data_IF_654800076390
#
_entry.id   IF_654800076390
#
_cell.length_a   1.000
_cell.length_b   1.000
_cell.length_c   1.000
_cell.angle_alpha   90.00
_cell.angle_beta   90.00
_cell.angle_gamma   90.00
#
_symmetry.space_group_name_H-M   'P 1'
#
loop_
_entity.id
_entity.type
_entity.pdbx_description
1 polymer ?
#
# COMPACT_ATOMS: atom_id res chain seq x y z
N UNK A 1 9.23 13.68 13.35
CA UNK A 1 8.39 12.32 13.29
C UNK A 1 7.06 12.44 12.45
N UNK A 2 6.57 10.89 11.82
CA UNK A 2 5.96 11.23 11.36
C UNK A 2 4.51 11.43 11.82
N UNK A 3 3.56 12.32 10.97
CA UNK A 3 2.47 12.67 11.50
C UNK A 3 1.33 11.39 11.35
N UNK A 4 1.48 10.06 10.83
CA UNK A 4 0.41 9.01 10.44
C UNK A 4 1.42 8.05 10.90
N UNK A 5 0.48 7.06 11.12
CA UNK A 5 0.84 5.80 11.33
C UNK A 5 1.95 5.83 12.50
N UNK A 6 1.43 6.67 13.69
CA UNK A 6 2.52 6.92 14.85
C UNK A 6 2.71 5.47 15.38
N UNK A 7 4.03 5.40 16.35
CA UNK A 7 3.92 4.07 17.17
C UNK A 7 2.60 3.24 18.09
N UNK A 8 2.25 3.92 18.14
CA UNK A 8 1.11 2.75 18.78
C UNK A 8 0.26 2.32 17.46
N UNK A 9 -0.54 3.20 16.66
CA UNK A 9 -1.07 2.56 15.37
C UNK A 9 -0.45 1.67 14.63
N UNK A 10 1.12 2.06 14.41
CA UNK A 10 1.95 1.10 13.81
C UNK A 10 2.13 -0.32 14.14
N UNK A 11 1.86 -0.36 15.59
CA UNK A 11 2.40 -1.51 16.39
C UNK A 11 0.72 -2.20 16.07
N UNK A 12 -0.78 -1.91 16.25
CA UNK A 12 -1.39 -2.15 16.10
C UNK A 12 -1.85 -2.55 14.67
N UNK A 13 -1.25 -1.98 13.94
CA UNK A 13 -1.77 -2.40 12.05
C UNK A 13 -0.93 -3.36 11.82
N UNK A 14 0.54 -3.84 12.85
CA UNK A 14 1.28 -4.48 12.31
C UNK A 14 0.56 -5.79 12.83
N UNK A 15 0.47 -5.99 14.19
CA UNK A 15 0.01 -7.25 14.98
C UNK A 15 -2.12 -7.42 14.80
N UNK A 16 -2.73 -6.51 14.71
CA UNK A 16 -4.17 -6.72 14.29
C UNK A 16 -4.91 -7.10 12.54
N UNK A 17 -3.62 -6.42 11.78
CA UNK A 17 -4.24 -6.31 10.10
C UNK A 17 -3.65 -6.66 9.67
N UNK A 18 -2.72 -7.85 9.97
CA UNK A 18 -2.04 -8.31 9.19
C UNK A 18 -2.31 -9.07 8.18
N UNK A 19 -3.49 -9.71 8.32
CA UNK A 19 -4.29 -10.65 7.51
C UNK A 19 -4.45 -10.42 6.05
N UNK A 20 -4.84 -9.02 5.66
CA UNK A 20 -4.91 -9.04 4.25
C UNK A 20 -3.01 -9.09 3.37
N UNK A 21 -2.32 -8.94 3.89
CA UNK A 21 -1.00 -8.47 3.22
C UNK A 21 -0.99 -10.24 3.19
N UNK A 22 -0.87 -10.93 4.57
CA UNK A 22 -0.63 -12.41 4.47
C UNK A 22 -1.18 -13.13 3.31
N UNK A 23 -2.53 -12.91 2.71
CA UNK A 23 -3.13 -13.70 2.10
C UNK A 23 -3.26 -12.81 0.86
N UNK A 24 -2.86 -11.63 0.25
CA UNK A 24 -2.07 -11.13 -0.77
C UNK A 24 -1.09 -11.37 -1.11
N UNK A 25 0.06 -11.93 -0.25
CA UNK A 25 1.04 -11.85 -1.39
C UNK A 25 1.50 -13.57 -1.81
N UNK A 26 1.12 -14.46 -1.05
CA UNK A 26 0.86 -15.45 -2.04
C UNK A 26 0.43 -15.27 -3.56
N UNK A 27 -0.57 -14.91 -3.73
CA UNK A 27 -0.97 -14.84 -5.15
C UNK A 27 -0.22 -13.55 -5.71
N UNK A 28 0.26 -12.62 -5.57
CA UNK A 28 0.91 -11.82 -6.02
C UNK A 28 2.45 -11.93 -6.46
N UNK A 29 2.80 -12.80 -5.33
CA UNK A 29 4.01 -13.97 -5.56
C UNK A 29 3.51 -15.21 -7.13
N UNK A 30 2.88 -15.31 -7.11
CA UNK A 30 2.27 -15.94 -8.41
C UNK A 30 2.48 -15.13 -9.68
N UNK A 31 1.70 -14.20 -9.45
CA UNK A 31 1.66 -13.02 -10.59
C UNK A 31 2.95 -12.66 -10.88
N UNK A 32 3.96 -12.67 -10.20
CA UNK A 32 5.17 -11.88 -10.50
C UNK A 32 5.83 -13.22 -11.53
N UNK A 33 5.54 -14.31 -10.75
CA UNK A 33 6.26 -15.49 -11.67
C UNK A 33 5.72 -16.15 -13.07
N UNK A 34 4.63 -15.80 -13.22
CA UNK A 34 3.65 -15.66 -14.43
C UNK A 34 3.97 -14.90 -15.30
N UNK A 35 4.50 -13.46 -15.01
CA UNK A 35 5.33 -12.56 -15.73
C UNK A 35 6.38 -12.81 -15.70
N UNK A 36 7.36 -13.77 -15.42
CA UNK A 36 8.71 -14.21 -15.13
C UNK A 36 9.82 -13.68 -14.79
N UNK A 37 9.37 -12.75 -13.58
CA UNK A 37 10.16 -12.17 -12.48
C UNK A 37 10.27 -13.22 -11.52
N UNK A 38 11.25 -14.24 -11.33
CA UNK A 38 12.00 -14.91 -10.36
C UNK A 38 13.02 -14.55 -9.25
N UNK A 39 13.54 -13.00 -9.54
CA UNK A 39 14.63 -13.12 -8.72
C UNK A 39 14.57 -11.48 -9.40
N UNK A 40 15.62 -10.99 -8.25
CA UNK A 40 16.33 -9.41 -8.53
C UNK A 40 15.81 -8.32 -7.84
N UNK A 41 15.31 -7.46 -7.75
CA UNK A 41 14.85 -6.36 -7.24
C UNK A 41 13.50 -5.85 -6.79
N UNK A 42 12.89 -6.11 -6.11
CA UNK A 42 11.56 -5.58 -5.62
C UNK A 42 11.37 -4.56 -5.12
N UNK A 43 10.89 -3.36 -5.28
CA UNK A 43 10.58 -1.65 -4.47
C UNK A 43 8.93 -2.01 -4.05
N UNK A 44 8.92 -2.31 -2.87
CA UNK A 44 7.55 -1.98 -1.97
C UNK A 44 7.18 -1.16 -1.64
N UNK A 45 6.19 -0.20 -1.85
CA UNK A 45 5.98 1.22 -2.09
C UNK A 45 4.98 1.29 -1.00
N UNK A 46 5.24 1.93 0.26
CA UNK A 46 4.21 1.65 1.42
C UNK A 46 4.12 0.56 2.12
N UNK A 47 5.73 0.28 2.21
CA UNK A 47 5.65 -1.28 2.74
C UNK A 47 5.26 -1.98 4.05
N UNK A 48 4.87 -0.56 5.02
CA UNK A 48 4.82 -0.68 6.17
C UNK A 48 5.50 -1.48 7.41
N UNK A 49 5.09 -2.17 8.01
CA UNK A 49 5.82 -2.73 8.74
C UNK A 49 6.89 -4.01 8.79
N UNK A 50 6.75 -4.68 7.18
CA UNK A 50 7.51 -4.89 6.28
C UNK A 50 7.30 -6.84 6.10
N UNK A 51 5.75 -6.39 6.12
CA UNK A 51 5.38 -8.07 5.87
C UNK A 51 5.05 -8.86 4.70
N UNK A 52 5.45 -7.92 3.59
CA UNK A 52 5.37 -8.19 2.01
C UNK A 52 7.01 -8.39 1.74
N UNK A 53 7.60 -7.70 2.59
CA UNK A 53 9.57 -7.51 2.38
C UNK A 53 9.28 -8.81 3.31
N UNK A 54 9.33 -9.52 4.30
CA UNK A 54 9.38 -10.64 4.73
C UNK A 54 9.10 -12.09 3.85
N UNK A 55 8.05 -11.69 3.24
CA UNK A 55 7.33 -13.18 1.79
C UNK A 55 8.39 -12.86 1.00
N UNK A 56 8.90 -11.83 0.48
CA UNK A 56 9.61 -11.72 -0.82
C UNK A 56 11.13 -11.86 -0.25
N UNK A 57 11.82 -11.69 0.50
CA UNK A 57 13.16 -12.23 0.65
C UNK A 57 13.46 -13.87 1.23
N UNK A 58 11.83 -14.38 1.79
CA UNK A 58 12.06 -15.56 1.59
C UNK A 58 11.78 -16.18 0.69
N UNK A 59 11.38 -16.03 -0.59
CA UNK A 59 11.24 -16.31 -1.54
C UNK A 59 12.55 -16.03 -2.38
N UNK A 60 13.94 -15.56 -2.67
CA UNK A 60 14.87 -14.70 -3.06
C UNK A 60 14.84 -13.53 -3.25
N UNK A 61 14.02 -12.80 -3.42
CA UNK A 61 14.06 -11.54 -4.15
C UNK A 61 14.98 -10.39 -2.87
N UNK A 62 15.45 -9.21 -3.29
CA UNK A 62 16.29 -8.54 -2.80
C UNK A 62 14.60 -7.55 -2.74
N UNK A 63 14.96 -6.48 -1.55
CA UNK A 63 13.67 -5.87 -1.47
C UNK A 63 14.38 -3.99 -0.66
N UNK A 64 13.59 -3.17 -1.38
CA UNK A 64 13.60 -2.07 -1.34
C UNK A 64 12.01 -1.56 -0.71
N UNK A 65 11.98 -1.87 0.85
CA UNK A 65 10.72 -0.91 1.17
C UNK A 65 10.63 0.48 1.48
N UNK A 66 9.75 1.31 1.02
CA UNK A 66 9.47 2.52 1.40
C UNK A 66 8.44 2.68 2.11
N UNK A 67 8.64 3.51 3.27
CA UNK A 67 7.31 3.72 3.96
C UNK A 67 7.16 5.28 4.39
N UNK A 68 6.06 6.00 4.31
CA UNK A 68 6.15 7.51 5.33
C UNK A 68 6.15 7.85 6.58
N UNK A 69 5.80 6.32 7.19
CA UNK A 69 5.87 6.35 8.63
C UNK A 69 7.45 6.09 9.17
N UNK A 70 8.15 6.41 9.94
CA UNK A 70 9.31 6.38 10.30
C UNK A 70 9.16 4.94 11.21
N UNK A 71 7.94 4.78 12.42
CA UNK A 71 7.92 3.60 13.30
C UNK A 71 7.17 2.65 12.41
N UNK A 72 6.79 2.72 11.29
CA UNK A 72 6.57 1.33 10.46
C UNK A 72 7.98 0.78 9.88
N UNK A 73 8.62 1.69 9.48
CA UNK A 73 9.90 1.07 9.24
C UNK A 73 11.19 0.92 10.22
N UNK A 74 11.00 1.49 11.69
CA UNK A 74 11.33 0.83 12.76
C UNK A 74 10.76 -0.51 12.95
N UNK A 75 9.97 -1.03 12.67
CA UNK A 75 9.21 -2.24 12.97
C UNK A 75 10.00 -3.65 11.58
N UNK A 76 9.80 -2.44 10.28
CA UNK A 76 10.06 -3.57 8.79
C UNK A 76 11.55 -3.81 9.14
N UNK A 77 12.63 -3.16 9.91
CA UNK A 77 13.97 -3.34 10.07
C UNK A 77 14.45 -4.14 10.79
N UNK A 78 13.32 -4.47 11.48
CA UNK A 78 13.52 -5.13 12.89
C UNK A 78 13.52 -6.72 12.26
N UNK A 79 12.24 -6.75 11.56
CA UNK A 79 11.31 -8.04 10.51
C UNK A 79 12.02 -8.43 9.72
N UNK A 80 13.06 -7.37 9.31
CA UNK A 80 13.60 -8.19 7.59
C UNK A 80 14.82 -7.83 7.59
N UNK A 81 15.71 -7.87 8.88
CA UNK A 81 16.87 -7.84 8.33
C UNK A 81 17.91 -7.20 6.77
N UNK A 82 17.43 -8.12 6.01
CA UNK A 82 17.86 -8.49 4.63
C UNK A 82 17.64 -7.65 3.91
N UNK A 83 16.45 -6.77 3.80
CA UNK A 83 16.04 -6.05 3.16
C UNK A 83 16.40 -4.55 3.63
N UNK A 84 16.55 -3.56 2.32
CA UNK A 84 16.32 -1.98 2.65
C UNK A 84 15.54 -1.82 3.20
N UNK A 85 15.46 -0.29 3.97
CA UNK A 85 14.22 0.17 4.06
C UNK A 85 14.81 1.63 4.06
N UNK A 86 13.72 2.39 3.65
CA UNK A 86 13.44 3.63 3.52
C UNK A 86 12.73 4.60 4.16
N UNK A 87 12.88 5.83 4.85
CA UNK A 87 11.53 6.26 5.38
C UNK A 87 11.37 7.70 4.13
N UNK A 88 10.01 7.78 3.29
CA UNK A 88 9.53 8.55 2.24
C UNK A 88 8.69 8.82 1.93
N UNK A 89 8.17 9.60 1.38
CA UNK A 89 6.67 9.34 0.62
C UNK A 89 6.92 8.76 -0.72
N UNK A 90 5.94 8.04 -1.12
CA UNK A 90 6.22 6.92 -2.20
C UNK A 90 5.80 7.74 -4.07
N UNK A 91 5.76 9.52 -3.40
CA UNK A 91 5.45 10.33 -4.21
C UNK A 91 6.84 11.05 -4.66
N UNK A 92 7.55 11.00 -3.92
CA UNK A 92 8.95 11.86 -3.85
C UNK A 92 10.00 11.01 -3.99
N UNK A 93 10.06 9.48 -3.55
CA UNK A 93 11.44 8.79 -3.39
C UNK A 93 11.62 8.52 -4.56
N UNK A 94 13.18 8.39 -5.16
CA UNK A 94 14.05 7.96 -5.85
C UNK A 94 13.56 6.38 -6.21
N UNK A 95 13.36 5.56 -6.95
CA UNK A 95 13.02 3.99 -7.28
C UNK A 95 14.42 4.08 -8.20
N UNK A 96 15.06 2.67 -7.48
CA UNK A 96 16.22 2.71 -8.34
C UNK A 96 15.67 0.94 -9.59
N UNK A 97 16.56 0.91 -10.64
CA UNK A 97 16.26 0.06 -11.63
C UNK A 97 15.98 -0.99 -10.54
N UNK A 98 14.77 -1.85 -11.35
CA UNK A 98 14.22 -2.96 -10.57
C UNK A 98 13.08 -3.81 -11.38
N UNK A 99 13.06 -4.95 -11.06
CA UNK A 99 12.22 -6.12 -11.96
C UNK A 99 10.73 -5.70 -11.65
N UNK A 100 10.71 -5.29 -10.30
CA UNK A 100 9.16 -5.33 -10.08
C UNK A 100 8.91 -4.33 -8.90
N UNK A 101 7.96 -3.33 -9.50
CA UNK A 101 7.05 -2.44 -7.93
C UNK A 101 6.11 -3.18 -7.65
N UNK A 102 5.57 -2.91 -6.17
CA UNK A 102 4.43 -3.79 -5.56
C UNK A 102 4.09 -2.35 -4.96
N UNK A 103 2.48 -2.24 -4.72
CA UNK A 103 1.98 -1.16 -3.34
C UNK A 103 0.45 -1.68 -3.35
N UNK A 104 0.27 -2.35 -2.03
CA UNK A 104 -0.63 -2.88 -1.46
C UNK A 104 -1.48 -1.85 -0.52
N UNK A 105 -2.59 -2.35 -0.20
CA UNK A 105 -3.21 -2.40 0.82
C UNK A 105 -3.57 -0.28 0.53
N UNK A 106 -4.33 -0.10 -0.82
CA UNK A 106 -4.46 1.19 -1.71
C UNK A 106 -3.49 2.34 -1.24
N UNK A 107 -2.44 1.94 -0.92
CA UNK A 107 -1.31 2.95 -0.49
C UNK A 107 -1.28 4.48 -1.50
N UNK A 108 -1.96 4.31 -2.98
CA UNK A 108 -1.71 5.92 -3.28
C UNK A 108 -2.79 6.38 -3.67
N UNK A 109 -3.87 6.25 -2.49
CA UNK A 109 -5.34 6.86 -2.07
C UNK A 109 -4.75 8.21 -0.92
N UNK A 110 -3.71 7.51 -0.15
CA UNK A 110 -3.39 8.52 0.80
C UNK A 110 -3.19 10.18 0.63
N UNK A 111 -3.87 10.96 1.05
CA UNK A 111 -3.26 12.50 0.66
C UNK A 111 -2.38 13.21 2.01
N UNK A 112 -1.35 12.06 2.15
CA UNK A 112 -0.59 12.31 3.02
C UNK A 112 0.29 13.70 2.78
N UNK A 113 0.83 13.66 1.88
CA UNK A 113 1.60 14.92 0.70
C UNK A 113 0.87 16.15 0.18
N UNK A 114 0.85 17.30 1.16
CA UNK A 114 0.79 18.42 0.31
C UNK A 114 1.04 18.92 -1.27
N UNK A 115 2.15 18.32 -1.52
CA UNK A 115 3.56 18.50 -2.88
C UNK A 115 3.24 17.76 -3.56
N UNK A 116 1.69 18.05 -4.45
CA UNK A 116 1.20 17.09 -5.14
C UNK A 116 2.13 16.96 -6.76
N UNK A 117 3.01 15.52 -6.09
CA UNK A 117 2.59 15.15 -7.87
C UNK A 117 2.05 14.64 -8.17
N UNK A 118 1.29 14.56 -9.52
CA UNK A 118 -0.07 13.95 -10.00
C UNK A 118 0.53 12.10 -10.18
N UNK A 119 -0.24 11.60 -10.24
CA UNK A 119 -0.43 10.09 -10.24
C UNK A 119 1.02 9.54 -11.35
N UNK A 120 0.16 10.36 -12.43
CA UNK A 120 1.09 10.00 -14.04
C UNK A 120 2.58 10.10 -13.58
N UNK A 121 3.31 11.39 -13.21
CA UNK A 121 4.26 11.38 -12.71
C UNK A 121 5.16 10.64 -12.06
N UNK A 122 4.27 10.05 -10.67
CA UNK A 122 4.42 9.10 -10.46
C UNK A 122 4.61 7.31 -11.09
N UNK A 123 3.86 7.00 -11.69
CA UNK A 123 3.72 6.42 -12.71
C UNK A 123 4.40 6.02 -13.72
N UNK A 124 4.93 7.47 -14.46
CA UNK A 124 6.52 7.04 -15.22
C UNK A 124 7.50 7.34 -14.70
N UNK A 125 7.99 7.72 -13.26
CA UNK A 125 8.72 7.49 -12.56
C UNK A 125 9.11 5.52 -12.52
N UNK A 126 8.18 5.26 -11.85
CA UNK A 126 8.27 3.65 -12.18
C UNK A 126 8.29 2.69 -13.27
N UNK A 127 7.47 3.09 -14.31
CA UNK A 127 7.63 2.70 -15.53
C UNK A 127 9.30 2.99 -15.77
N UNK A 128 10.05 4.59 -15.71
CA UNK A 128 11.63 4.44 -16.16
C UNK A 128 12.34 3.23 -15.21
N UNK A 129 12.25 3.02 -14.02
CA UNK A 129 12.70 1.98 -13.39
C UNK A 129 12.69 0.73 -13.76
N UNK A 130 11.46 0.60 -13.83
CA UNK A 130 11.33 -1.26 -14.07
C UNK A 130 12.20 -1.50 -15.85
N UNK A 131 12.22 -2.93 -15.12
CA UNK A 131 13.39 -3.38 -16.13
C UNK A 131 12.24 -3.78 -17.45
N UNK A 132 12.72 -3.86 -18.91
CA UNK A 132 11.68 -4.38 -19.98
C UNK A 132 11.33 -5.66 -19.49
N UNK A 133 9.43 -5.74 -19.89
CA UNK A 133 9.14 -7.16 -19.24
C UNK A 133 8.33 -6.61 -17.64
N UNK A 134 9.42 -5.53 -16.96
CA UNK A 134 8.59 -5.60 -15.26
C UNK A 134 7.37 -5.15 -15.04
N UNK A 135 6.96 -5.49 -13.87
CA UNK A 135 5.29 -5.18 -13.46
C UNK A 135 5.26 -4.29 -12.22
N UNK A 136 4.43 -3.42 -12.53
CA UNK A 136 3.60 -2.56 -11.16
C UNK A 136 2.71 -3.26 -10.80
N UNK A 137 2.66 -3.93 -9.65
CA UNK A 137 1.21 -4.20 -8.95
C UNK A 137 1.20 -3.48 -7.76
N UNK A 138 -0.79 -3.16 -7.95
CA UNK A 138 -1.01 -2.26 -6.78
C UNK A 138 -2.29 -2.36 -6.76
N UNK A 139 -3.43 -2.05 -5.50
CA UNK A 139 -4.11 -1.55 -5.08
C UNK A 139 -5.08 -0.77 -4.93
N UNK A 140 -5.89 -0.09 -5.02
CA UNK A 140 -6.89 1.23 -5.50
C UNK A 140 -8.10 1.08 -4.55
N UNK A 141 -8.49 1.98 -3.79
CA UNK A 141 -10.01 2.10 -3.01
C UNK A 141 -10.66 3.11 -4.21
N UNK A 142 -11.93 2.23 -4.54
CA UNK A 142 -12.91 3.25 -5.17
C UNK A 142 -13.76 3.94 -4.77
N UNK A 143 -14.42 5.03 -5.55
CA UNK A 143 -15.96 5.33 -4.59
C UNK A 143 -16.80 4.44 -4.30
N UNK A 144 -17.54 4.61 -3.31
CA UNK A 144 -18.94 3.61 -2.90
C UNK A 144 -18.47 2.51 -2.03
N UNK A 145 -17.17 3.13 -1.03
CA UNK A 145 -16.72 2.65 0.48
C UNK A 145 -17.90 2.87 1.24
N UNK A 146 -18.67 3.61 1.75
CA UNK A 146 -19.97 3.42 2.28
C UNK A 146 -21.43 3.23 1.63
N UNK A 147 -22.04 3.00 1.76
CA UNK A 147 -23.76 2.92 1.34
C UNK A 147 -24.33 3.92 1.64
N UNK A 148 -23.99 4.95 2.20
CA UNK A 148 -24.69 6.22 2.93
C UNK A 148 -23.85 7.40 3.51
N UNK A 149 -24.13 8.66 3.21
CA UNK A 149 -23.04 9.67 3.60
C UNK A 149 -22.99 9.54 4.88
N UNK A 150 -24.13 8.96 5.89
CA UNK A 150 -23.73 9.29 7.52
C UNK A 150 -22.40 8.28 8.06
N UNK A 151 -21.83 8.97 8.74
CA UNK A 151 -20.30 8.24 9.33
C UNK A 151 -20.75 6.54 9.72
N UNK A 152 -20.47 5.89 9.21
CA UNK A 152 -19.87 4.43 10.07
C UNK A 152 -18.66 4.45 11.46
N UNK A 153 -19.22 3.88 12.15
CA UNK A 153 -18.37 3.88 13.47
C UNK A 153 -17.95 2.24 13.77
N UNK A 154 -16.82 1.98 14.01
CA UNK A 154 -16.33 0.36 13.93
C UNK A 154 -15.00 0.33 15.39
N UNK A 155 -15.03 -0.40 15.78
CA UNK A 155 -14.24 -0.86 16.76
C UNK A 155 -13.55 -2.30 16.29
N UNK A 156 -12.04 -2.40 16.91
CA UNK A 156 -11.70 -3.41 16.71
C UNK A 156 -10.92 -4.05 18.26
N UNK A 157 -10.33 -5.18 18.70
CA UNK A 157 -9.76 -5.36 20.19
C UNK A 157 -8.49 -6.09 19.89
N UNK A 158 -7.73 -5.94 20.43
CA UNK A 158 -6.68 -7.20 20.68
C UNK A 158 -6.31 -7.25 21.93
N UNK A 159 -5.65 -8.12 22.44
CA UNK A 159 -5.04 -8.54 23.81
C UNK A 159 -4.91 -7.18 24.54
N UNK A 160 -4.00 -6.27 23.99
CA UNK A 160 -3.23 -5.19 24.65
C UNK A 160 -3.63 -2.95 24.14
N UNK A 161 -4.64 -3.72 23.00
CA UNK A 161 -5.15 -2.63 22.34
C UNK A 161 -6.64 -2.53 21.47
N UNK A 162 -7.31 -1.63 21.87
CA UNK A 162 -8.53 -1.28 20.78
C UNK A 162 -8.38 0.01 20.26
N UNK A 163 -8.84 -0.07 18.75
CA UNK A 163 -8.76 0.80 17.62
C UNK A 163 -10.02 1.27 17.19
N UNK A 164 -10.78 2.30 17.48
CA UNK A 164 -12.07 2.84 17.13
C UNK A 164 -11.39 3.60 15.63
N UNK A 165 -12.79 3.22 14.55
CA UNK A 165 -12.50 3.89 13.35
C UNK A 165 -13.67 4.63 12.85
N UNK A 166 -13.58 5.89 12.66
CA UNK A 166 -15.25 6.70 12.04
C UNK A 166 -14.58 6.98 10.54
N UNK A 167 -15.09 6.44 9.23
CA UNK A 167 -15.15 6.40 8.60
C UNK A 167 -16.80 7.32 8.17
N UNK A 168 -16.18 8.38 6.94
CA UNK A 168 -17.01 9.23 6.30
C UNK A 168 -16.33 9.31 4.90
N UNK A 169 -17.53 9.08 3.47
CA UNK A 169 -16.87 9.42 2.29
C UNK A 169 -17.95 10.48 2.08
N UNK A 170 -16.99 11.50 1.55
CA UNK A 170 -17.96 12.71 0.33
C UNK A 170 -17.94 12.22 -1.29
N UNK A 171 -19.37 11.62 -1.06
CA UNK A 171 -19.14 11.34 -2.43
C UNK A 171 -19.25 12.39 -4.09
N UNK A 172 -19.30 13.33 -3.56
CA UNK A 172 -18.97 14.56 -4.53
C UNK A 172 -17.31 15.00 -5.23
N UNK A 173 -16.63 14.63 -3.62
CA UNK A 173 -15.03 14.79 -3.60
C UNK A 173 -14.47 13.31 -4.35
N UNK A 174 -14.86 12.25 -3.81
CA UNK A 174 -14.34 11.07 -3.81
C UNK A 174 -13.03 10.99 -2.51
N UNK A 175 -13.88 11.62 -1.45
CA UNK A 175 -12.78 11.86 -0.43
C UNK A 175 -13.10 10.80 0.76
N UNK A 176 -12.33 9.82 1.16
CA UNK A 176 -12.67 8.77 2.35
C UNK A 176 -12.13 9.58 3.43
N UNK A 177 -12.86 9.85 4.26
CA UNK A 177 -11.86 10.56 5.47
C UNK A 177 -12.11 9.20 6.97
N UNK A 178 -11.23 8.78 7.37
CA UNK A 178 -11.00 7.81 8.68
C UNK A 178 -10.32 8.83 9.88
N UNK A 179 -12.07 8.76 11.11
CA UNK A 179 -10.69 9.08 12.34
C UNK A 179 -10.61 8.16 12.32
N UNK A 180 -9.25 7.71 13.53
CA UNK A 180 -8.63 6.63 14.14
C UNK A 180 -8.54 6.85 15.57
N UNK A 181 -8.79 6.34 16.40
CA UNK A 181 -8.67 6.34 17.59
C UNK A 181 -8.08 5.19 18.28
N UNK A 182 -6.98 5.22 19.05
CA UNK A 182 -6.15 4.31 19.02
C UNK A 182 -5.91 4.32 20.82
N UNK A 183 -6.50 3.04 21.42
CA UNK A 183 -6.21 2.87 23.13
C UNK A 183 -5.03 1.65 23.21
N UNK A 184 -3.46 1.65 23.32
CA UNK A 184 -2.70 1.14 23.87
C UNK A 184 -2.26 0.67 25.39
N UNK A 185 -2.40 -0.57 25.94
CA UNK A 185 -2.08 -0.33 27.02
C UNK A 185 -0.71 -0.75 27.38
N UNK A 186 -0.16 0.21 28.34
CA UNK A 186 1.74 0.71 28.57
C UNK A 186 1.87 -0.11 29.86
N UNK A 187 2.25 -1.43 30.50
CA UNK A 187 2.11 -1.77 31.87
C UNK A 187 0.73 -2.04 32.37
N UNK A 188 0.29 -0.66 33.59
CA UNK A 188 -0.59 -0.95 33.95
C UNK A 188 -1.71 0.81 32.92
N UNK A 189 -1.27 1.14 32.61
CA UNK A 189 -1.50 2.60 31.62
C UNK A 189 -2.23 2.30 30.36
N UNK A 190 -3.17 3.08 29.78
CA UNK A 190 -3.74 3.03 28.53
C UNK A 190 -3.00 4.68 28.05
N UNK A 191 -2.47 4.54 26.58
CA UNK A 191 -2.44 5.75 26.00
C UNK A 191 -3.16 5.26 25.05
N UNK A 192 -3.89 6.73 24.75
CA UNK A 192 -4.86 7.11 23.46
C UNK A 192 -3.87 7.86 22.67
N UNK A 193 -4.38 7.37 21.25
CA UNK A 193 -3.46 8.86 20.48
C UNK A 193 -4.87 8.75 19.45
N UNK A 194 -4.94 10.13 18.34
CA UNK A 194 -5.73 10.13 17.23
C UNK A 194 -5.41 10.45 16.06
N UNK A 195 -5.81 9.94 15.05
CA UNK A 195 -5.01 10.26 13.64
C UNK A 195 -6.23 10.60 12.77
N UNK A 196 -5.84 11.39 11.90
CA UNK A 196 -7.73 11.77 10.85
C UNK A 196 -6.90 11.22 9.38
N UNK A 197 -6.96 10.00 8.74
CA UNK A 197 -6.45 9.77 7.51
C UNK A 197 -7.37 10.32 6.30
N UNK A 198 -6.59 10.65 5.12
CA UNK A 198 -7.94 11.00 3.84
C UNK A 198 -7.46 10.16 2.50
N UNK A 199 -7.94 9.65 2.53
CA UNK A 199 -8.10 8.90 0.97
C UNK A 199 -8.61 9.97 -0.17
N UNK A 200 -8.12 9.84 -0.73
CA UNK A 200 -8.35 9.84 -2.77
C UNK A 200 -9.01 8.95 -3.04
N UNK A 201 -10.60 8.79 -3.61
CA UNK A 201 -11.12 7.56 -4.10
C UNK A 201 -11.03 7.60 -5.89
N UNK A 202 -10.29 6.59 -6.09
CA UNK A 202 -10.06 6.76 -7.67
C UNK A 202 -10.47 5.65 -8.92
N UNK A 203 -11.20 6.22 -9.62
CA UNK A 203 -12.06 5.07 -10.31
C UNK A 203 -11.12 4.50 -11.27
N UNK A 204 -10.93 2.43 -10.80
CA UNK A 204 -9.87 2.01 -11.82
C UNK A 204 -9.51 1.97 -13.03
N UNK A 205 -10.93 2.60 -13.91
CA UNK A 205 -10.49 2.93 -15.34
C UNK A 205 -9.90 3.79 -15.93
N UNK A 206 -9.74 4.80 -14.56
CA UNK A 206 -9.22 5.99 -15.20
C UNK A 206 -7.79 5.95 -14.56
N UNK A 207 -7.41 5.27 -13.70
CA UNK A 207 -6.17 4.91 -13.23
C UNK A 207 -5.43 3.86 -14.30
N UNK A 208 -6.00 3.01 -14.99
CA UNK A 208 -5.76 2.55 -16.16
C UNK A 208 -5.55 3.23 -17.07
N UNK A 209 -6.43 4.05 -17.87
CA UNK A 209 -5.88 5.01 -18.64
C UNK A 209 -4.79 5.88 -18.43
N UNK A 210 -4.17 6.42 -17.35
CA UNK A 210 -3.01 7.20 -17.18
C UNK A 210 -2.35 5.98 -17.22
N UNK A 211 -1.94 4.55 -16.76
CA UNK A 211 -1.13 3.97 -17.07
C UNK A 211 -0.68 3.82 -18.77
N UNK A 212 -2.05 3.59 -19.09
CA UNK A 212 -1.35 3.04 -20.73
C UNK A 212 -1.30 4.33 -21.59
N UNK A 213 -1.65 5.44 -21.06
CA UNK A 213 -0.61 6.40 -21.57
C UNK A 213 0.98 6.91 -21.39
N UNK A 214 1.25 6.59 -20.12
CA UNK A 214 2.59 5.98 -19.52
C UNK A 214 3.23 5.21 -20.95
N UNK A 215 2.84 4.07 -21.14
CA UNK A 215 3.14 2.94 -21.77
C UNK A 215 3.21 1.34 -21.41
N UNK A 216 2.17 1.47 -19.83
CA UNK A 216 1.98 0.21 -19.64
C UNK A 216 0.69 -0.47 -20.63
N UNK A 217 0.84 -2.28 -20.21
CA UNK A 217 -0.15 -2.88 -20.46
C UNK A 217 -0.70 -2.98 -19.48
N UNK A 218 -2.09 -2.95 -19.08
CA UNK A 218 -3.10 -2.59 -17.78
C UNK A 218 -4.06 -3.64 -18.09
N UNK A 219 -4.13 -4.53 -16.52
CA UNK A 219 -4.96 -5.17 -16.41
C UNK A 219 -5.28 -4.99 -14.74
N UNK A 220 -7.32 -5.04 -15.08
CA UNK A 220 -7.70 -4.22 -13.75
C UNK A 220 -9.01 -5.65 -13.00
N UNK A 221 -8.51 -6.02 -11.83
CA UNK A 221 -8.94 -6.98 -11.12
C UNK A 221 -9.31 -7.14 -9.77
N UNK A 222 -10.63 -7.36 -9.65
CA UNK A 222 -11.26 -7.80 -8.33
C UNK A 222 -10.51 -8.57 -7.29
N UNK A 223 -9.15 -8.92 -7.57
CA UNK A 223 -8.76 -10.11 -6.65
C UNK A 223 -7.62 -10.37 -7.11
N UNK A 224 -6.52 -10.61 -6.12
CA UNK A 224 -5.31 -11.21 -6.08
C UNK A 224 -5.23 -12.55 -6.55
N UNK A 225 -5.33 -13.06 -7.89
CA UNK A 225 -5.64 -14.90 -7.95
C UNK A 225 -6.62 -15.20 -6.91
N UNK A 226 -6.59 -16.04 -5.83
CA UNK A 226 -7.68 -16.27 -5.05
C UNK A 226 -8.29 -15.58 -3.83
N UNK A 227 -7.60 -14.52 -3.75
CA UNK A 227 -7.39 -13.37 -2.58
C UNK A 227 -8.35 -12.43 -3.22
N UNK A 228 -9.81 -12.46 -2.98
CA UNK A 228 -10.94 -11.30 -3.39
C UNK A 228 -10.40 -10.19 -2.83
N UNK A 229 -10.47 -9.47 -3.77
CA UNK A 229 -10.23 -7.66 -2.55
C UNK A 229 -11.50 -7.41 -1.83
N UNK A 230 -11.35 -6.52 -1.15
CA UNK A 230 -12.79 -5.63 -0.56
C UNK A 230 -13.56 -5.24 -1.39
N UNK A 231 -15.09 -4.95 -1.03
CA UNK A 231 -15.90 -4.14 -1.83
C UNK A 231 -15.19 -2.63 -1.84
N UNK A 232 -14.98 -2.26 -3.14
CA UNK A 232 -15.13 -1.02 -3.45
C UNK A 232 -13.24 -0.75 -3.80
N UNK A 233 -12.65 -1.79 -4.25
CA UNK A 233 -11.80 -1.90 -4.65
C UNK A 233 -11.02 -2.69 -5.60
N UNK A 234 -10.03 -2.39 -6.60
CA UNK A 234 -9.49 -3.01 -7.27
C UNK A 234 -7.77 -3.04 -7.80
N UNK A 235 -7.04 -4.23 -7.88
CA UNK A 235 -6.50 -4.59 -7.96
C UNK A 235 -5.76 -3.85 -9.67
N UNK A 236 -4.37 -3.18 -9.82
CA UNK A 236 -3.92 -2.93 -11.49
C UNK A 236 -2.57 -4.00 -11.44
N UNK A 237 -2.15 -4.58 -12.46
CA UNK A 237 -1.29 -5.16 -12.52
C UNK A 237 -0.79 -4.30 -14.33
N UNK A 238 0.06 -3.42 -14.17
CA UNK A 238 0.65 -2.84 -15.03
C UNK A 238 1.94 -3.31 -15.18
N UNK A 239 2.16 -3.56 -16.74
CA UNK A 239 3.29 -4.42 -17.16
C UNK A 239 4.47 -3.34 -18.34
N UNK A 240 5.49 -3.06 -17.92
CA UNK A 240 6.49 -2.75 -19.13
C UNK A 240 5.99 -3.40 -20.45
N UNK A 241 6.43 -3.21 -21.08
CA UNK A 241 6.71 -4.01 -22.46
C UNK A 241 8.45 -4.50 -22.90
N UNK A 242 8.35 -6.08 -23.38
CA UNK A 242 9.91 -6.54 -23.31
C UNK A 242 10.22 -5.83 -24.71
N UNK A 243 10.13 -4.91 -25.75
CA UNK A 243 10.52 -4.48 -26.84
C UNK A 243 11.38 -2.90 -25.89
N UNK A 244 12.52 -2.84 -26.37
CA UNK A 244 12.40 -1.08 -25.97
C UNK A 244 12.13 -1.28 -27.31
N UNK A 245 11.73 0.66 -27.31
CA UNK A 245 11.16 1.24 -28.54
C UNK A 245 12.33 1.32 -30.17
#
# INVERSE_FOLDING_TARGET
MSEWYRKDLAYIHDVGFRSYVLQAMPEILAILKQHGIQDGLIVDLGCGSGLSAEELVRTGYQVLGVDISADMIEIARCRVPLAKFQVGSLFKVEIPDCNAVISISECFNYLFDPDHQTLTQVFQRIYDALAPGGVFIFDIAEPGQLTSATPVKSFTEGEDWIVLVEKQEDLDRHILTRRIITFRQVGNDYRRDDEVHRQQLYVAAEIATMLQQVGYQVEIQRCYGQFALPNAHAALIARKSMSNP
#
